data_IF_765216652161
#
_entry.id   IF_765216652161
#
_cell.length_a   1.000
_cell.length_b   1.000
_cell.length_c   1.000
_cell.angle_alpha   90.00
_cell.angle_beta   90.00
_cell.angle_gamma   90.00
#
_symmetry.space_group_name_H-M   'P 1'
#
loop_
_entity.id
_entity.type
_entity.pdbx_description
1 polymer ?
#
# COMPACT_ATOMS: atom_id res chain seq x y z
N UNK A 1 38.93 -10.57 23.11
CA UNK A 1 37.25 -10.10 22.96
C UNK A 1 36.61 -9.92 21.41
N UNK A 2 36.04 -11.24 21.61
CA UNK A 2 36.08 -11.03 19.59
C UNK A 2 34.58 -10.44 19.46
N UNK A 3 34.42 -8.94 19.05
CA UNK A 3 33.18 -8.97 18.82
C UNK A 3 32.19 -10.04 17.91
N UNK A 4 31.28 -10.42 18.43
CA UNK A 4 30.31 -11.50 17.51
C UNK A 4 29.38 -10.40 16.62
N UNK A 5 29.80 -10.18 15.14
CA UNK A 5 29.19 -8.78 14.43
C UNK A 5 28.18 -10.01 14.01
N UNK A 6 26.95 -10.20 14.51
CA UNK A 6 26.00 -11.06 14.02
C UNK A 6 25.59 -10.98 12.91
N UNK A 7 25.90 -10.86 11.56
CA UNK A 7 24.99 -10.64 10.48
C UNK A 7 23.93 -11.08 10.31
N UNK A 8 22.79 -10.61 11.11
CA UNK A 8 21.53 -11.01 11.08
C UNK A 8 21.11 -10.90 9.45
N UNK A 9 21.22 -11.93 8.98
CA UNK A 9 20.67 -12.36 7.43
C UNK A 9 19.54 -11.82 7.34
N UNK A 10 19.19 -10.42 6.79
CA UNK A 10 17.77 -9.58 6.68
C UNK A 10 16.93 -10.50 5.53
N UNK A 11 16.25 -11.77 5.41
CA UNK A 11 15.53 -12.03 4.55
C UNK A 11 15.19 -11.47 3.61
N UNK A 12 14.88 -11.18 1.97
CA UNK A 12 14.68 -10.06 1.32
C UNK A 12 13.05 -9.88 1.47
N UNK A 13 12.65 -9.64 2.45
CA UNK A 13 10.90 -9.35 2.47
C UNK A 13 10.66 -8.50 1.13
N UNK A 14 9.71 -8.90 0.34
CA UNK A 14 9.75 -8.18 -0.50
C UNK A 14 8.52 -6.73 0.34
N UNK A 15 9.18 -5.54 0.04
CA UNK A 15 7.77 -4.40 0.71
C UNK A 15 6.74 -4.39 0.14
N UNK A 16 6.24 -4.69 -0.70
CA UNK A 16 5.30 -4.87 -1.74
C UNK A 16 4.50 -5.70 -1.76
N UNK A 17 3.36 -5.92 -1.76
CA UNK A 17 1.90 -5.17 -1.57
C UNK A 17 2.27 -5.16 -0.19
N UNK A 18 1.43 -3.88 0.54
CA UNK A 18 1.38 -4.06 1.82
C UNK A 18 -0.51 -3.40 2.03
N UNK A 19 -1.24 -4.84 2.78
CA UNK A 19 -2.33 -4.75 2.72
C UNK A 19 -2.95 -3.40 3.85
N UNK A 20 -4.08 -2.72 3.31
CA UNK A 20 -4.20 -1.51 3.97
C UNK A 20 -6.05 -1.41 3.86
N UNK A 21 -6.36 -1.31 4.65
CA UNK A 21 -7.65 -1.25 5.68
C UNK A 21 -8.33 0.22 5.36
N UNK A 22 -8.71 0.43 4.85
CA UNK A 22 -9.81 2.24 4.61
C UNK A 22 -11.18 1.87 5.70
N UNK A 23 -10.95 3.30 6.64
CA UNK A 23 -12.65 3.17 7.08
C UNK A 23 -13.03 4.69 5.88
N UNK A 24 -14.56 5.22 5.57
CA UNK A 24 -14.75 6.07 4.60
C UNK A 24 -15.46 6.90 5.69
N UNK A 25 -16.05 8.32 5.79
CA UNK A 25 -16.77 8.79 6.46
C UNK A 25 -18.15 8.19 7.30
N UNK A 26 -18.60 7.27 5.92
CA UNK A 26 -20.08 6.43 6.50
C UNK A 26 -20.03 5.27 6.85
N UNK A 27 -18.93 5.12 7.47
CA UNK A 27 -18.50 3.76 8.31
C UNK A 27 -18.05 2.39 7.48
N UNK A 28 -18.22 2.63 6.24
CA UNK A 28 -17.81 1.81 5.47
C UNK A 28 -16.36 1.22 5.31
N UNK A 29 -15.92 -0.02 5.62
CA UNK A 29 -14.98 -0.46 5.57
C UNK A 29 -14.45 -1.48 4.64
N UNK A 30 -13.03 -1.31 3.83
CA UNK A 30 -12.46 -1.73 2.36
C UNK A 30 -11.16 -2.30 2.80
N UNK A 31 -10.65 -2.98 2.12
CA UNK A 31 -9.07 -3.00 1.83
C UNK A 31 -8.71 -3.02 0.64
N UNK A 32 -7.51 -3.01 0.24
CA UNK A 32 -6.72 -2.54 -0.65
C UNK A 32 -5.44 -3.03 -0.45
N UNK A 33 -4.26 -2.69 -1.61
CA UNK A 33 -3.06 -3.03 -1.44
C UNK A 33 -2.13 -2.13 -1.79
N UNK A 34 -1.64 -1.42 -1.23
CA UNK A 34 -0.56 -0.57 -1.32
C UNK A 34 0.62 -1.27 -2.58
N UNK A 35 0.85 -0.79 -3.80
CA UNK A 35 1.72 -1.23 -4.46
C UNK A 35 2.75 0.20 -4.47
N UNK A 36 2.51 1.21 -4.50
CA UNK A 36 4.09 2.19 -3.76
C UNK A 36 3.53 3.21 -2.63
N UNK A 37 4.59 3.72 -1.94
CA UNK A 37 4.49 4.28 -0.78
C UNK A 37 5.41 5.37 -1.44
N UNK A 38 5.32 6.84 -1.25
CA UNK A 38 5.92 7.95 -0.86
C UNK A 38 5.76 8.94 0.12
N UNK A 39 6.41 9.78 0.87
CA UNK A 39 6.32 10.78 1.63
C UNK A 39 5.10 11.54 1.61
N UNK A 40 4.49 11.80 0.71
CA UNK A 40 3.48 12.30 0.48
C UNK A 40 1.94 11.88 0.24
N UNK A 41 2.18 10.30 -0.12
CA UNK A 41 0.84 9.28 -0.03
C UNK A 41 1.42 8.24 -0.34
N UNK A 42 -0.02 7.30 -1.32
CA UNK A 42 0.28 6.02 -1.94
C UNK A 42 -0.21 5.98 -2.76
N UNK A 43 0.12 4.64 -3.82
CA UNK A 43 -0.92 4.25 -4.56
C UNK A 43 -1.00 2.93 -4.14
N UNK A 44 -2.32 2.80 -4.01
CA UNK A 44 -3.31 1.56 -3.69
C UNK A 44 -3.95 1.05 -5.04
N UNK A 45 -3.63 -0.22 -5.00
CA UNK A 45 -4.73 -1.31 -5.96
C UNK A 45 -5.88 -1.61 -5.03
N UNK A 46 -7.31 -1.79 -5.38
CA UNK A 46 -8.39 -1.57 -5.26
C UNK A 46 -9.19 -2.73 -5.68
N UNK A 47 -9.55 -3.91 -4.49
CA UNK A 47 -9.97 -5.15 -5.24
C UNK A 47 -11.83 -5.14 -5.69
N UNK A 48 -12.37 -4.46 -5.22
CA UNK A 48 -14.14 -4.04 -5.17
C UNK A 48 -14.69 -2.40 -5.63
N UNK A 49 -13.73 -1.98 -4.93
CA UNK A 49 -14.51 -0.45 -3.86
C UNK A 49 -14.22 0.62 -5.43
N UNK A 50 -15.25 1.05 -5.66
CA UNK A 50 -14.84 2.24 -6.66
C UNK A 50 -15.05 3.45 -5.44
N UNK A 51 -13.53 4.39 -5.75
CA UNK A 51 -13.40 5.27 -4.56
C UNK A 51 -13.47 6.95 -6.18
N UNK A 52 -14.07 7.71 -5.56
CA UNK A 52 -13.91 9.25 -5.79
C UNK A 52 -12.78 10.16 -5.65
N UNK A 53 -12.54 11.04 -6.86
CA UNK A 53 -11.48 11.72 -6.28
C UNK A 53 -11.94 13.67 -5.14
N UNK A 54 -11.22 13.38 -4.49
CA UNK A 54 -11.53 14.10 -3.48
C UNK A 54 -12.08 13.31 -2.17
N UNK A 55 -12.32 11.70 -2.15
CA UNK A 55 -13.39 11.58 -1.12
C UNK A 55 -11.94 11.18 -0.18
N UNK A 56 -12.44 11.10 1.05
CA UNK A 56 -11.22 10.97 2.06
C UNK A 56 -11.49 9.34 3.30
N UNK A 57 -10.52 9.13 3.64
CA UNK A 57 -10.25 7.94 4.20
C UNK A 57 -9.57 7.60 5.57
N UNK A 58 -9.94 7.04 6.78
CA UNK A 58 -8.60 6.86 7.17
C UNK A 58 -8.27 5.51 6.70
N UNK A 59 -7.33 5.42 6.57
CA UNK A 59 -6.13 4.47 6.40
C UNK A 59 -5.32 3.42 7.30
N UNK A 60 -5.06 2.39 7.70
CA UNK A 60 -4.46 1.88 8.74
C UNK A 60 -3.40 0.14 8.03
N UNK A 61 -2.89 0.11 8.03
CA UNK A 61 -1.59 -0.72 7.59
C UNK A 61 -0.35 -0.52 8.12
N UNK A 62 0.79 -2.09 7.96
CA UNK A 62 1.65 -2.01 8.98
C UNK A 62 2.54 -2.52 7.81
N UNK A 63 3.95 -1.34 8.37
CA UNK A 63 5.22 -1.71 7.83
C UNK A 63 5.56 -3.46 8.03
N UNK A 64 5.87 -4.01 6.90
CA UNK A 64 6.28 -5.65 7.25
C UNK A 64 7.76 -5.56 7.30
N UNK A 65 8.34 -5.22 7.07
CA UNK A 65 9.97 -4.70 8.28
C UNK A 65 10.09 -4.30 8.95
N UNK A 66 9.20 -3.45 9.49
CA UNK A 66 9.30 -2.60 10.99
C UNK A 66 8.53 -3.06 11.86
N UNK A 67 7.56 -3.56 11.76
CA UNK A 67 6.31 -4.13 12.42
C UNK A 67 5.54 -3.15 13.11
N UNK A 68 5.50 -2.07 12.25
CA UNK A 68 5.18 -0.74 12.53
C UNK A 68 3.79 -0.67 11.79
N UNK A 69 2.61 0.11 13.02
CA UNK A 69 1.43 0.29 12.66
C UNK A 69 1.34 2.12 11.82
N UNK A 70 0.22 2.30 11.14
CA UNK A 70 0.37 3.47 11.19
C UNK A 70 -1.24 3.08 10.23
N UNK A 71 -1.56 4.46 11.07
CA UNK A 71 -2.98 5.08 10.87
C UNK A 71 -2.82 6.50 10.55
N UNK A 72 -3.52 6.77 9.32
CA UNK A 72 -3.38 8.02 8.77
C UNK A 72 -4.75 8.35 7.75
N UNK A 73 -5.18 9.75 8.26
CA UNK A 73 -6.00 10.50 7.27
C UNK A 73 -5.66 10.22 6.25
N UNK A 74 -5.78 10.20 4.81
CA UNK A 74 -5.50 10.35 2.99
C UNK A 74 -7.30 11.04 2.23
N UNK A 75 -6.46 11.12 1.36
CA UNK A 75 -8.05 11.08 -0.03
C UNK A 75 -7.29 11.26 -1.00
N UNK A 76 -8.48 10.88 -2.20
CA UNK A 76 -7.99 10.66 -3.44
C UNK A 76 -7.60 11.43 -4.37
N UNK A 77 -6.53 11.21 -4.67
CA UNK A 77 -6.02 12.66 -5.64
C UNK A 77 -6.10 12.55 -7.30
N UNK A 78 -6.25 10.78 -7.18
CA UNK A 78 -6.39 10.18 -8.92
C UNK A 78 -6.73 8.83 -8.74
N UNK A 79 -7.75 8.45 -10.00
CA UNK A 79 -8.11 7.50 -9.86
C UNK A 79 -7.57 6.34 -11.49
N UNK A 80 -6.97 5.67 -11.56
CA UNK A 80 -7.01 5.14 -12.91
C UNK A 80 -7.31 3.63 -12.75
N UNK A 81 -8.27 3.62 -13.86
CA UNK A 81 -8.71 2.26 -14.38
C UNK A 81 -7.48 1.27 -15.40
N UNK A 82 -7.09 0.64 -15.17
CA UNK A 82 -6.39 -0.25 -15.70
C UNK A 82 -7.11 -1.40 -16.59
N UNK A 83 -7.30 -1.56 -17.80
CA UNK A 83 -7.96 -3.65 -18.36
C UNK A 83 -6.75 -4.07 -18.21
N UNK A 84 -7.03 -5.27 -17.41
CA UNK A 84 -5.55 -6.05 -17.66
C UNK A 84 -6.18 -6.71 -19.08
N UNK A 85 -4.89 -6.94 -20.20
CA UNK A 85 -5.03 -7.18 -21.18
C UNK A 85 -5.50 -9.24 -20.45
N UNK A 86 -6.83 -9.60 -22.02
CA UNK A 86 -7.43 -10.56 -21.86
C UNK A 86 -6.17 -11.64 -22.13
N UNK A 87 -4.83 -11.69 -22.15
CA UNK A 87 -4.10 -12.47 -22.68
C UNK A 87 -3.48 -13.54 -21.58
N UNK A 88 -4.03 -12.71 -20.13
CA UNK A 88 -3.46 -13.39 -18.70
C UNK A 88 -5.21 -13.26 -17.79
N UNK A 89 -6.03 -13.64 -17.92
CA UNK A 89 -6.79 -14.01 -17.26
C UNK A 89 -6.36 -13.83 -15.45
N UNK A 90 -6.74 -13.58 -14.57
CA UNK A 90 -6.57 -13.95 -13.20
C UNK A 90 -6.69 -15.41 -13.07
N UNK A 91 -5.87 -15.86 -12.10
CA UNK A 91 -6.30 -16.88 -11.47
C UNK A 91 -6.90 -17.07 -9.87
N UNK A 92 -8.28 -17.85 -10.28
CA UNK A 92 -8.87 -17.48 -9.07
C UNK A 92 -8.06 -18.41 -7.98
N UNK A 93 -8.19 -18.12 -6.66
CA UNK A 93 -7.95 -19.05 -5.31
C UNK A 93 -7.57 -20.57 -5.53
N UNK A 94 -8.22 -21.09 -6.51
CA UNK A 94 -8.92 -22.45 -6.60
C UNK A 94 -8.09 -23.05 -7.79
N UNK A 95 -7.08 -22.47 -8.53
CA UNK A 95 -6.03 -22.14 -10.23
C UNK A 95 -7.07 -22.23 -11.39
N UNK A 96 -8.37 -22.14 -10.92
CA UNK A 96 -9.25 -21.46 -12.13
C UNK A 96 -9.32 -20.12 -12.92
N UNK A 97 -8.94 -20.34 -14.43
CA UNK A 97 -9.06 -19.24 -14.98
C UNK A 97 -9.97 -17.95 -14.83
N UNK A 98 -9.96 -16.51 -14.32
CA UNK A 98 -11.07 -16.31 -14.13
C UNK A 98 -11.57 -15.56 -15.36
N UNK A 99 -12.88 -16.03 -15.50
CA UNK A 99 -13.35 -15.15 -17.27
C UNK A 99 -13.90 -13.75 -16.80
N UNK A 100 -12.82 -12.78 -17.20
CA UNK A 100 -13.38 -11.31 -17.73
C UNK A 100 -12.19 -10.62 -17.72
N UNK A 101 -12.07 -9.40 -18.20
CA UNK A 101 -11.23 -8.11 -17.71
C UNK A 101 -11.79 -7.56 -16.97
N UNK A 102 -10.45 -8.54 -15.39
CA UNK A 102 -10.84 -7.86 -14.32
C UNK A 102 -9.81 -6.42 -14.64
N UNK A 103 -10.69 -5.66 -14.58
CA UNK A 103 -10.19 -4.05 -14.18
C UNK A 103 -9.44 -3.94 -12.85
N UNK A 104 -8.35 -3.18 -12.93
CA UNK A 104 -6.96 -3.36 -12.13
C UNK A 104 -7.56 -1.58 -12.00
N UNK A 105 -7.97 -1.67 -10.63
CA UNK A 105 -8.48 -0.31 -10.44
C UNK A 105 -7.47 0.58 -9.45
N UNK A 106 -6.53 1.23 -9.73
CA UNK A 106 -5.70 2.06 -8.87
C UNK A 106 -6.03 3.37 -8.19
N UNK A 107 -5.89 4.03 -7.42
CA UNK A 107 -6.51 4.99 -6.85
C UNK A 107 -4.85 5.51 -6.03
N UNK A 108 -3.99 7.21 -6.64
CA UNK A 108 -3.05 7.93 -6.03
C UNK A 108 -4.03 8.53 -4.68
N UNK A 109 -3.80 8.22 -3.40
CA UNK A 109 -4.28 8.78 -2.38
C UNK A 109 -2.76 9.94 -1.78
N UNK A 110 -3.66 10.62 -1.10
CA UNK A 110 -2.43 11.65 -0.08
C UNK A 110 -2.68 12.15 0.86
N UNK A 111 -1.85 11.85 2.18
CA UNK A 111 -2.37 12.31 3.39
C UNK A 111 -2.83 13.77 3.63
N UNK A 112 -3.99 13.66 4.59
CA UNK A 112 -4.37 15.11 4.87
C UNK A 112 -3.20 15.58 6.15
N UNK A 113 -2.68 16.20 6.07
CA UNK A 113 -1.62 16.78 7.02
C UNK A 113 -0.86 15.68 7.92
N UNK A 114 -0.01 15.14 6.96
CA UNK A 114 0.30 13.91 7.72
C UNK A 114 1.71 15.08 9.22
N UNK A 115 1.43 14.02 10.23
CA UNK A 115 2.21 15.20 11.61
C UNK A 115 3.64 14.60 11.38
N UNK A 116 4.82 15.21 11.81
CA UNK A 116 6.37 14.62 11.59
C UNK A 116 6.62 13.36 12.47
N UNK A 117 5.86 12.81 12.93
CA UNK A 117 5.81 11.32 13.52
C UNK A 117 5.89 10.42 12.07
N UNK A 118 4.63 10.56 11.61
CA UNK A 118 4.28 9.88 10.59
C UNK A 118 5.45 10.25 9.66
N UNK A 119 5.37 11.16 8.88
CA UNK A 119 6.55 11.62 8.12
C UNK A 119 7.96 11.11 8.23
N UNK A 120 8.51 11.00 9.08
CA UNK A 120 9.87 10.25 9.41
C UNK A 120 9.95 8.73 9.49
N UNK A 121 8.66 8.27 9.84
CA UNK A 121 8.78 6.83 10.27
C UNK A 121 8.36 6.48 8.50
N UNK A 122 7.71 7.02 8.14
CA UNK A 122 7.86 6.84 6.56
C UNK A 122 8.98 6.78 5.55
N UNK A 123 9.63 7.70 6.04
CA UNK A 123 10.81 8.40 5.33
C UNK A 123 11.86 7.18 6.31
N UNK A 124 11.85 6.84 7.34
CA UNK A 124 12.59 5.61 7.62
C UNK A 124 12.05 4.05 7.04
N UNK A 125 11.14 4.25 6.91
CA UNK A 125 10.63 2.69 5.99
C UNK A 125 11.33 2.69 4.90
N UNK A 126 10.96 4.01 3.88
CA UNK A 126 11.56 3.84 2.73
C UNK A 126 12.98 4.00 2.46
N UNK A 127 14.04 4.48 3.46
CA UNK A 127 14.77 4.30 3.58
C UNK A 127 15.69 2.72 4.20
N UNK A 128 14.99 1.78 4.94
CA UNK A 128 15.26 0.64 4.95
C UNK A 128 14.94 -0.10 3.72
N UNK A 129 13.99 -0.11 3.26
CA UNK A 129 13.40 -0.65 1.57
C UNK A 129 14.87 -0.61 0.42
N UNK A 130 15.83 0.89 0.67
CA UNK A 130 16.28 1.44 -0.01
C UNK A 130 15.67 1.87 -1.57
N UNK A 131 14.65 2.55 -1.25
CA UNK A 131 14.26 3.56 -1.99
C UNK A 131 14.13 4.85 -2.00
N UNK A 132 15.00 5.30 -0.91
CA UNK A 132 15.56 6.57 -0.09
C UNK A 132 17.33 6.29 -0.08
N UNK A 133 17.83 7.41 -0.48
CA UNK A 133 18.76 7.89 -0.12
C UNK A 133 18.94 8.00 1.56
N UNK A 134 20.24 7.54 2.16
CA UNK A 134 20.30 7.49 3.79
C UNK A 134 20.64 8.71 4.27
#
# INVERSE_FOLDING_TARGET
MASDNSDVVVKKVQPYPILVNFDDEKGQVFAGNIVKLTTHGFLVELNETVVRIQQRFICRFEFPVMGKAVQANAHVVKTYDQFRDPSQPPVNPDGSPATGSVAVRLAELHFIRPDSALRELIKKFLVAIGQLPR
#
